data_IF_182112580322
#
_entry.id   IF_182112580322
#
_cell.length_a   1.000
_cell.length_b   1.000
_cell.length_c   1.000
_cell.angle_alpha   90.00
_cell.angle_beta   90.00
_cell.angle_gamma   90.00
#
_symmetry.space_group_name_H-M   'P 1'
#
loop_
_entity.id
_entity.type
_entity.pdbx_description
1 polymer ?
#
# COMPACT_ATOMS: atom_id res chain seq x y z
N UNK A 1 5.45 -18.66 7.84
CA UNK A 1 4.32 -17.59 8.62
C UNK A 1 3.14 -16.98 7.85
N UNK A 2 1.75 -16.84 8.17
CA UNK A 2 0.49 -16.47 7.87
C UNK A 2 0.24 -15.40 8.59
N UNK A 3 -0.11 -14.09 7.48
CA UNK A 3 -1.20 -13.06 8.20
C UNK A 3 -2.31 -13.43 7.53
N UNK A 4 -3.31 -12.18 8.27
CA UNK A 4 -4.58 -12.03 7.88
C UNK A 4 -4.42 -10.81 7.67
N UNK A 5 -4.52 -10.62 6.14
CA UNK A 5 -5.12 -9.27 5.58
C UNK A 5 -5.55 -8.49 5.97
N UNK A 6 -6.89 -8.74 6.97
CA UNK A 6 -7.89 -7.68 7.16
C UNK A 6 -7.38 -7.44 8.76
N UNK A 7 -7.51 -8.39 9.81
CA UNK A 7 -7.60 -8.35 10.82
C UNK A 7 -5.93 -8.44 11.68
N UNK A 8 -4.93 -8.71 10.99
CA UNK A 8 -3.66 -8.91 11.42
C UNK A 8 -3.15 -9.90 11.51
N UNK A 9 -4.07 -10.79 12.27
CA UNK A 9 -4.02 -12.17 13.28
C UNK A 9 -3.08 -12.75 12.64
N UNK A 10 -2.08 -13.01 13.34
CA UNK A 10 -0.33 -13.90 12.63
C UNK A 10 -0.98 -15.35 12.99
N UNK A 11 0.14 -16.32 12.50
CA UNK A 11 0.04 -17.52 13.05
C UNK A 11 1.05 -18.72 11.67
N UNK A 12 1.05 -19.39 12.47
CA UNK A 12 2.10 -20.30 11.15
C UNK A 12 0.90 -21.30 10.05
N UNK A 13 1.69 -21.94 9.29
CA UNK A 13 1.13 -22.63 8.58
C UNK A 13 2.42 -23.86 7.99
N UNK A 14 1.52 -25.20 7.87
CA UNK A 14 2.48 -25.78 7.09
C UNK A 14 1.25 -27.22 6.61
N UNK A 15 1.66 -28.49 5.81
CA UNK A 15 1.38 -29.27 5.74
C UNK A 15 0.56 -30.35 6.53
N UNK A 16 -0.81 -30.77 6.93
CA UNK A 16 -1.15 -31.76 8.21
C UNK A 16 -2.05 -32.42 6.90
N UNK A 17 -1.50 -34.18 7.23
CA UNK A 17 -2.65 -34.93 6.28
C UNK A 17 -3.65 -35.24 7.41
N UNK A 18 -5.15 -36.04 7.22
CA UNK A 18 -6.14 -35.94 7.86
C UNK A 18 -5.69 -36.47 9.20
N UNK A 19 -5.22 -37.57 9.56
CA UNK A 19 -4.79 -38.32 10.37
C UNK A 19 -3.49 -38.18 10.97
N UNK A 20 -2.58 -37.25 10.36
CA UNK A 20 -1.31 -37.05 10.87
C UNK A 20 -1.31 -36.14 11.95
N UNK A 21 -0.69 -36.49 13.24
CA UNK A 21 -0.63 -35.31 13.88
C UNK A 21 0.86 -34.48 13.48
N UNK A 22 1.58 -34.55 13.26
CA UNK A 22 2.76 -33.94 12.97
C UNK A 22 2.47 -32.90 11.75
N UNK A 23 2.63 -31.60 11.72
CA UNK A 23 3.02 -30.79 10.88
C UNK A 23 4.20 -31.31 9.76
N UNK A 24 4.36 -31.00 8.59
CA UNK A 24 5.45 -31.31 7.56
C UNK A 24 5.71 -30.09 7.73
N UNK A 25 6.84 -29.42 7.46
CA UNK A 25 7.59 -28.75 7.56
C UNK A 25 8.38 -28.42 5.94
N UNK A 26 8.17 -29.41 5.11
CA UNK A 26 8.91 -29.05 3.92
C UNK A 26 8.56 -27.65 2.86
N UNK A 27 9.06 -27.01 2.79
CA UNK A 27 8.62 -25.36 2.34
C UNK A 27 8.30 -25.50 0.79
N UNK A 28 9.06 -26.69 0.13
CA UNK A 28 8.51 -26.63 -1.25
C UNK A 28 7.04 -27.16 -1.82
N UNK A 29 6.64 -28.05 -1.12
CA UNK A 29 5.48 -28.78 -0.87
C UNK A 29 4.49 -27.96 0.06
N UNK A 30 4.94 -26.82 0.79
CA UNK A 30 3.70 -26.31 0.78
C UNK A 30 3.21 -24.94 0.25
N UNK A 31 4.49 -24.35 -0.22
CA UNK A 31 4.24 -23.46 -1.38
C UNK A 31 3.58 -24.18 -2.42
N UNK A 32 3.26 -25.26 -3.07
CA UNK A 32 2.24 -25.66 -3.97
C UNK A 32 1.30 -25.99 -3.61
N UNK A 33 1.35 -26.74 -1.93
CA UNK A 33 -0.17 -27.02 -1.69
C UNK A 33 -0.92 -25.68 -0.97
N UNK A 34 -0.48 -24.68 -0.60
CA UNK A 34 -0.64 -23.25 -0.64
C UNK A 34 -1.59 -22.68 -1.89
N UNK A 35 -0.73 -22.55 -2.59
CA UNK A 35 -0.85 -21.74 -4.07
C UNK A 35 -2.42 -22.80 -4.79
N UNK A 36 -1.97 -23.58 -4.56
CA UNK A 36 -3.25 -24.66 -5.26
C UNK A 36 -4.44 -24.98 -4.58
N UNK A 37 -4.70 -24.69 -3.37
CA UNK A 37 -5.60 -24.64 -2.31
C UNK A 37 -5.55 -25.95 -2.22
N UNK A 38 -4.64 -26.71 -1.65
CA UNK A 38 -4.59 -28.00 -1.47
C UNK A 38 -5.08 -28.18 0.08
N UNK A 39 -6.41 -29.00 0.44
CA UNK A 39 -6.72 -29.36 1.87
C UNK A 39 -5.72 -29.78 2.89
N UNK A 40 -4.12 -30.60 2.41
CA UNK A 40 -3.60 -30.81 3.42
C UNK A 40 -2.65 -29.53 4.25
N UNK A 41 -3.07 -27.80 3.44
CA UNK A 41 -2.77 -26.99 3.95
C UNK A 41 -3.57 -26.93 5.31
N UNK A 42 -2.77 -26.79 6.34
CA UNK A 42 -3.47 -26.11 7.82
C UNK A 42 -2.37 -24.95 8.83
N UNK A 43 -3.12 -24.16 9.05
CA UNK A 43 -3.08 -23.31 9.69
C UNK A 43 -2.78 -23.52 11.47
N UNK A 44 -1.86 -22.52 12.07
CA UNK A 44 -1.79 -22.78 13.52
C UNK A 44 -1.41 -21.18 14.06
N UNK A 45 -2.96 -21.16 15.05
CA UNK A 45 -2.40 -19.65 15.68
C UNK A 45 -2.44 -19.72 17.31
N UNK A 46 -1.35 -19.65 17.56
CA UNK A 46 -0.77 -18.91 19.05
C UNK A 46 -1.40 -18.47 19.78
N UNK A 47 -2.39 -19.19 20.97
CA UNK A 47 -3.45 -18.68 21.92
C UNK A 47 -3.00 -17.00 22.79
N UNK A 48 -1.94 -16.76 22.39
CA UNK A 48 -0.99 -15.35 23.27
C UNK A 48 -1.37 -14.27 22.28
N UNK A 49 -2.00 -14.34 21.03
CA UNK A 49 -3.04 -13.65 20.43
C UNK A 49 -4.42 -13.88 20.62
N UNK A 50 -5.18 -12.39 20.88
CA UNK A 50 -6.70 -12.56 21.04
C UNK A 50 -7.69 -12.82 19.73
N UNK A 51 -7.54 -14.59 19.86
CA UNK A 51 -8.37 -14.93 19.10
C UNK A 51 -9.84 -14.56 19.47
N UNK A 52 -10.66 -13.15 19.31
CA UNK A 52 -11.51 -12.97 19.92
C UNK A 52 -12.28 -12.94 18.47
N UNK A 53 -13.26 -13.61 18.84
CA UNK A 53 -15.01 -13.78 18.30
C UNK A 53 -15.40 -11.70 17.89
N UNK A 54 -14.63 -11.37 16.77
CA UNK A 54 -15.31 -10.39 16.79
C UNK A 54 -15.62 -9.58 15.24
N UNK A 55 -16.20 -10.61 14.74
CA UNK A 55 -16.96 -10.12 13.45
C UNK A 55 -18.07 -9.28 13.76
N UNK A 56 -18.79 -8.30 12.79
CA UNK A 56 -20.24 -7.38 13.35
C UNK A 56 -21.02 -8.54 12.87
N UNK A 57 -21.47 -9.16 13.99
CA UNK A 57 -22.81 -10.29 13.46
C UNK A 57 -22.18 -11.88 14.39
N UNK A 58 -21.17 -11.56 15.08
CA UNK A 58 -21.30 -12.52 16.19
C UNK A 58 -21.81 -12.03 17.56
N UNK A 59 -22.53 -12.49 18.10
CA UNK A 59 -22.67 -12.83 19.45
C UNK A 59 -22.09 -13.29 20.35
N UNK A 60 -22.08 -13.06 21.82
CA UNK A 60 -20.78 -13.30 22.75
C UNK A 60 -21.40 -14.69 23.04
N UNK A 61 -20.32 -16.01 22.40
CA UNK A 61 -20.42 -17.31 22.49
C UNK A 61 -20.61 -17.70 21.28
N UNK A 62 -20.23 -17.90 20.25
CA UNK A 62 -19.85 -18.42 18.64
C UNK A 62 -18.43 -18.88 19.06
N UNK A 63 -18.47 -19.90 19.18
CA UNK A 63 -17.00 -20.76 19.10
C UNK A 63 -16.78 -21.52 17.54
N UNK A 64 -15.10 -20.59 17.60
CA UNK A 64 -14.51 -20.56 16.53
C UNK A 64 -14.49 -22.23 15.49
N UNK A 65 -15.25 -22.34 14.48
CA UNK A 65 -14.53 -23.52 13.70
C UNK A 65 -13.38 -24.01 13.64
N UNK A 66 -12.69 -24.69 14.59
CA UNK A 66 -11.65 -25.34 15.08
C UNK A 66 -11.07 -26.06 16.19
N UNK A 67 -10.25 -26.66 16.68
CA UNK A 67 -10.04 -27.33 17.30
C UNK A 67 -8.21 -26.36 18.21
N UNK A 68 -8.14 -26.81 19.57
CA UNK A 68 -7.45 -26.30 20.57
C UNK A 68 -6.34 -27.90 20.66
N UNK A 69 -4.60 -27.20 20.09
CA UNK A 69 -3.92 -28.24 20.59
C UNK A 69 -2.87 -27.95 21.24
N UNK A 70 -1.39 -28.52 21.74
CA UNK A 70 -0.22 -27.86 21.42
C UNK A 70 0.77 -28.37 20.44
N UNK A 71 1.22 -27.10 20.27
CA UNK A 71 2.35 -27.48 18.96
C UNK A 71 3.76 -27.77 19.65
N UNK A 72 4.77 -28.61 19.29
CA UNK A 72 5.82 -29.08 19.98
C UNK A 72 6.96 -28.34 18.72
N UNK A 73 7.58 -26.95 19.43
CA UNK A 73 8.30 -26.23 18.63
C UNK A 73 9.66 -27.11 17.70
N UNK A 74 10.28 -28.28 18.65
CA UNK A 74 11.19 -28.97 18.30
C UNK A 74 10.78 -30.20 17.20
N UNK A 75 9.53 -31.04 17.60
CA UNK A 75 9.37 -32.42 16.33
C UNK A 75 8.32 -31.77 15.59
N UNK A 76 7.29 -30.36 15.95
CA UNK A 76 6.01 -30.51 15.09
C UNK A 76 5.16 -31.10 15.07
N UNK A 77 4.78 -31.70 16.48
CA UNK A 77 3.86 -32.78 16.83
C UNK A 77 2.61 -32.32 17.60
N UNK A 78 1.27 -31.98 17.15
CA UNK A 78 0.34 -31.62 17.64
C UNK A 78 -0.11 -32.39 18.63
N UNK A 79 -0.44 -32.22 20.00
CA UNK A 79 -1.28 -32.79 21.30
C UNK A 79 -2.54 -32.02 22.12
N UNK A 80 -3.53 -33.04 22.09
CA UNK A 80 -4.39 -32.52 22.47
C UNK A 80 -4.52 -32.69 24.13
N UNK A 81 -3.87 -33.14 24.60
CA UNK A 81 -3.58 -33.71 26.18
C UNK A 81 -3.17 -31.98 26.78
N UNK A 82 -4.10 -32.06 28.31
CA UNK A 82 -4.14 -31.03 28.95
C UNK A 82 -2.49 -30.58 29.27
N UNK A 83 -2.31 -29.70 29.38
CA UNK A 83 -1.61 -29.21 30.16
C UNK A 83 -0.08 -29.84 29.82
N UNK A 84 0.62 -30.49 28.52
CA UNK A 84 1.29 -31.06 28.90
C UNK A 84 2.87 -30.48 29.35
N UNK A 85 4.16 -31.33 30.38
CA UNK A 85 4.73 -30.80 31.06
C UNK A 85 5.94 -31.11 30.10
N UNK A 86 5.87 -31.58 28.77
CA UNK A 86 6.77 -31.23 27.79
C UNK A 86 5.83 -32.12 26.71
N UNK A 87 6.64 -32.49 25.19
CA UNK A 87 6.22 -32.42 24.09
C UNK A 87 6.40 -34.42 24.22
N UNK A 88 4.54 -35.21 24.06
CA UNK A 88 4.59 -36.10 24.50
C UNK A 88 5.47 -37.10 23.46
N UNK A 89 5.59 -36.69 22.19
CA UNK A 89 6.20 -37.53 21.38
C UNK A 89 7.92 -37.47 21.23
N UNK A 90 8.37 -36.73 21.48
CA UNK A 90 9.95 -36.29 22.00
C UNK A 90 10.60 -36.18 22.86
N UNK A 91 9.70 -35.50 24.13
CA UNK A 91 10.05 -35.29 25.44
C UNK A 91 10.49 -33.49 25.47
N UNK A 92 10.82 -33.38 24.66
CA UNK A 92 11.52 -31.87 24.39
C UNK A 92 10.67 -30.51 24.48
N UNK A 93 10.89 -29.78 25.27
CA UNK A 93 10.50 -28.39 25.52
C UNK A 93 9.00 -28.04 25.88
N UNK A 94 8.35 -27.26 26.28
CA UNK A 94 6.92 -26.71 26.63
C UNK A 94 6.30 -26.70 25.23
N UNK A 95 5.49 -26.97 24.81
CA UNK A 95 4.47 -27.31 23.29
C UNK A 95 3.83 -26.06 23.70
N UNK A 96 3.76 -25.11 22.68
CA UNK A 96 2.77 -23.67 22.71
C UNK A 96 0.78 -24.43 22.11
N UNK A 97 0.59 -23.51 22.92
CA UNK A 97 -1.08 -23.98 22.80
C UNK A 97 -1.49 -22.66 21.20
N UNK A 98 -1.76 -23.55 20.25
CA UNK A 98 -2.41 -23.66 19.34
C UNK A 98 -4.02 -23.31 19.07
N UNK A 99 -4.83 -22.54 18.26
CA UNK A 99 -5.97 -22.87 17.67
C UNK A 99 -5.71 -23.29 16.05
N UNK A 100 -6.13 -24.13 15.82
CA UNK A 100 -6.00 -25.01 14.27
C UNK A 100 -7.72 -25.12 13.79
N UNK A 101 -7.51 -24.15 12.88
CA UNK A 101 -9.25 -23.81 12.35
C UNK A 101 -9.36 -24.70 10.86
N UNK A 102 -10.28 -24.71 10.90
CA UNK A 102 -11.38 -25.88 9.88
C UNK A 102 -11.02 -25.23 8.53
N UNK A 103 -10.50 -25.56 8.02
CA UNK A 103 -9.74 -24.51 6.70
C UNK A 103 -10.49 -25.32 5.37
N UNK A 104 -11.12 -26.07 5.39
CA UNK A 104 -11.84 -27.29 4.40
C UNK A 104 -13.20 -27.42 3.76
N UNK A 105 -13.40 -26.83 2.73
CA UNK A 105 -14.42 -26.74 2.35
C UNK A 105 -14.71 -28.02 1.15
N UNK A 106 -16.21 -28.38 1.32
CA UNK A 106 -16.52 -28.78 -0.34
C UNK A 106 -17.02 -28.11 -1.73
N UNK A 107 -16.08 -28.17 -2.24
CA UNK A 107 -16.99 -27.04 -3.92
C UNK A 107 -16.87 -28.11 -4.41
N UNK A 108 -17.67 -28.51 -5.45
CA UNK A 108 -17.63 -29.24 -6.65
C UNK A 108 -17.70 -31.18 -6.59
N UNK A 109 -17.89 -31.34 -5.53
CA UNK A 109 -17.62 -32.58 -4.98
C UNK A 109 -16.28 -33.00 -4.79
N UNK A 110 -15.66 -31.96 -4.45
CA UNK A 110 -13.91 -32.25 -4.11
C UNK A 110 -14.08 -31.60 -2.69
N UNK A 111 -12.85 -31.91 -2.26
CA UNK A 111 -12.44 -31.44 -0.43
C UNK A 111 -11.29 -29.99 -1.24
N UNK A 112 -11.43 -29.07 -1.08
CA UNK A 112 -10.59 -27.87 -0.98
C UNK A 112 -10.05 -27.16 -0.29
N UNK A 113 -9.06 -26.67 0.26
CA UNK A 113 -8.61 -25.95 1.02
C UNK A 113 -8.95 -24.15 0.84
N UNK A 114 -9.51 -23.65 2.29
CA UNK A 114 -9.80 -22.32 1.88
C UNK A 114 -8.81 -21.41 3.15
N UNK A 115 -8.54 -19.98 2.68
CA UNK A 115 -7.58 -19.46 3.19
C UNK A 115 -8.01 -18.26 4.40
N UNK A 116 -9.57 -18.85 4.95
CA UNK A 116 -10.49 -17.89 5.61
C UNK A 116 -9.48 -17.71 7.10
N UNK A 117 -9.77 -16.68 7.09
CA UNK A 117 -9.13 -16.19 8.65
C UNK A 117 -10.15 -16.68 9.65
N UNK A 118 -9.98 -17.39 10.69
CA UNK A 118 -10.25 -17.96 11.58
C UNK A 118 -10.95 -16.55 12.55
N UNK A 119 -10.42 -15.76 13.16
CA UNK A 119 -10.12 -14.37 13.84
C UNK A 119 -11.34 -13.61 13.67
N UNK A 120 -11.34 -13.17 12.61
CA UNK A 120 -12.36 -11.92 11.24
C UNK A 120 -13.43 -12.59 10.26
N UNK A 121 -13.19 -14.16 10.15
CA UNK A 121 -14.16 -14.62 9.30
C UNK A 121 -13.74 -14.21 7.70
N UNK A 122 -12.87 -13.25 7.63
CA UNK A 122 -12.41 -13.08 5.92
C UNK A 122 -11.81 -14.32 5.08
N UNK A 123 -12.77 -14.11 4.04
CA UNK A 123 -12.85 -14.96 3.02
C UNK A 123 -11.10 -14.78 2.30
N UNK A 124 -10.56 -16.15 2.14
CA UNK A 124 -8.91 -15.92 1.29
C UNK A 124 -8.00 -14.67 1.82
N UNK A 125 -8.35 -14.15 3.40
CA UNK A 125 -7.97 -13.21 3.92
C UNK A 125 -6.25 -13.86 5.13
N UNK A 126 -5.63 -14.86 4.31
CA UNK A 126 -4.58 -15.17 4.66
C UNK A 126 -3.28 -15.28 3.94
N UNK A 127 -2.56 -14.35 4.09
CA UNK A 127 -1.42 -14.52 3.12
C UNK A 127 -0.29 -15.10 4.01
N UNK A 128 1.21 -15.73 3.02
CA UNK A 128 2.06 -15.61 3.59
C UNK A 128 2.74 -14.80 3.60
N UNK A 129 3.55 -14.54 4.94
CA UNK A 129 5.04 -13.71 5.17
C UNK A 129 6.03 -14.15 4.99
N UNK A 130 7.10 -13.48 3.75
CA UNK A 130 8.35 -14.80 3.93
C UNK A 130 9.01 -13.10 3.04
N UNK A 131 10.38 -13.00 2.92
CA UNK A 131 10.92 -12.21 2.40
C UNK A 131 12.37 -13.08 2.26
N UNK A 132 12.68 -13.42 0.97
CA UNK A 132 14.21 -14.10 0.51
C UNK A 132 15.32 -13.12 1.05
N UNK A 133 15.99 -14.37 1.18
CA UNK A 133 17.28 -13.57 1.90
C UNK A 133 18.27 -12.49 1.03
N UNK A 134 17.84 -12.43 0.14
CA UNK A 134 18.30 -11.52 -0.90
C UNK A 134 17.73 -10.06 -0.87
N UNK A 135 16.34 -10.02 -0.68
CA UNK A 135 15.53 -8.93 -0.06
C UNK A 135 15.50 -8.48 1.64
N UNK A 136 16.00 -9.15 2.36
CA UNK A 136 16.72 -9.07 3.62
C UNK A 136 17.72 -8.16 3.37
N UNK A 137 18.70 -9.35 3.18
CA UNK A 137 19.89 -7.66 3.02
C UNK A 137 20.48 -6.71 2.52
N UNK A 138 19.64 -6.60 1.24
CA UNK A 138 19.05 -5.33 0.66
C UNK A 138 18.46 -4.63 1.52
N UNK A 139 17.46 -4.58 2.38
CA UNK A 139 16.94 -3.69 3.56
C UNK A 139 17.97 -3.55 4.67
N UNK A 140 18.88 -4.64 5.40
CA UNK A 140 19.90 -4.37 5.67
C UNK A 140 21.07 -3.30 5.84
N UNK A 141 21.69 -3.49 3.78
CA UNK A 141 22.44 -2.47 3.17
C UNK A 141 22.07 -1.42 3.55
N UNK A 142 20.83 -1.02 3.18
CA UNK A 142 20.41 0.00 2.86
C UNK A 142 20.01 1.23 4.19
N UNK A 143 19.73 0.27 5.44
CA UNK A 143 19.53 1.11 6.48
C UNK A 143 21.06 1.31 7.14
N UNK A 144 22.21 0.36 6.92
CA UNK A 144 24.02 0.66 7.34
C UNK A 144 24.08 1.73 6.42
N UNK A 145 23.77 1.97 5.36
CA UNK A 145 24.29 3.12 4.25
C UNK A 145 23.44 4.41 4.94
N UNK A 146 22.33 4.34 5.02
CA UNK A 146 21.41 5.78 5.74
C UNK A 146 22.07 6.51 7.25
N UNK A 147 22.52 5.06 7.91
CA UNK A 147 23.30 5.07 9.05
C UNK A 147 24.11 6.64 9.39
N UNK A 148 24.24 7.35 9.99
CA UNK A 148 25.27 8.73 10.71
C UNK A 148 26.41 7.81 10.89
N UNK A 149 26.44 6.54 11.39
CA UNK A 149 27.42 6.03 11.77
C UNK A 149 28.43 5.23 10.88
N UNK A 150 27.81 5.39 9.40
CA UNK A 150 28.73 4.55 8.56
C UNK A 150 29.88 5.87 7.49
N UNK A 151 31.09 5.28 7.76
CA UNK A 151 31.28 6.83 6.90
C UNK A 151 32.00 6.60 5.61
N UNK A 152 32.45 5.24 5.69
CA UNK A 152 32.68 4.39 4.13
C UNK A 152 31.75 3.64 3.68
N UNK A 153 31.09 3.87 2.79
CA UNK A 153 29.51 2.79 2.07
C UNK A 153 30.13 2.51 0.82
N UNK A 154 31.23 1.46 1.87
CA UNK A 154 31.35 -0.01 0.58
C UNK A 154 30.73 -1.34 1.25
N UNK A 155 30.87 -2.03 0.34
CA UNK A 155 29.91 -3.38 0.54
C UNK A 155 30.57 -4.21 -0.04
N UNK A 156 31.00 -5.41 0.42
CA UNK A 156 31.68 -6.64 -0.53
C UNK A 156 30.63 -7.82 -0.08
N UNK A 157 29.87 -8.20 -0.93
CA UNK A 157 28.95 -9.85 -0.88
C UNK A 157 29.85 -10.93 -1.13
N UNK A 158 29.95 -11.53 -0.50
CA UNK A 158 30.37 -13.24 -0.76
C UNK A 158 29.54 -13.60 -1.18
N UNK A 159 29.53 -14.84 -1.93
CA UNK A 159 28.71 -16.05 -2.56
C UNK A 159 29.37 -17.13 -3.22
N UNK A 160 29.22 -18.10 -3.09
CA UNK A 160 29.41 -19.17 -3.26
C UNK A 160 30.12 -19.85 -5.03
N UNK A 161 29.30 -18.71 -5.53
CA UNK A 161 29.29 -18.58 -7.00
C UNK A 161 30.05 -17.55 -7.76
N UNK A 162 30.75 -16.96 -8.65
CA UNK A 162 30.65 -15.82 -9.18
C UNK A 162 29.63 -15.61 -10.05
N UNK A 163 28.87 -16.21 -10.10
CA UNK A 163 27.41 -15.74 -11.16
C UNK A 163 26.61 -15.21 -10.28
N UNK A 164 26.37 -15.87 -8.78
CA UNK A 164 25.69 -15.81 -7.85
C UNK A 164 25.95 -14.25 -6.78
N UNK A 165 27.27 -14.11 -6.85
CA UNK A 165 28.10 -12.52 -7.03
C UNK A 165 27.75 -11.49 -7.73
N UNK A 166 27.81 -11.76 -8.70
CA UNK A 166 27.71 -10.90 -10.20
C UNK A 166 25.68 -10.69 -9.66
N UNK A 167 24.97 -11.39 -9.73
CA UNK A 167 23.47 -10.87 -9.42
C UNK A 167 22.77 -10.67 -8.18
N UNK A 168 23.63 -10.98 -7.31
CA UNK A 168 23.38 -10.06 -5.62
C UNK A 168 24.07 -8.98 -5.88
N UNK A 169 25.20 -8.52 -6.25
CA UNK A 169 25.94 -7.22 -6.55
C UNK A 169 24.66 -6.20 -7.17
N UNK A 170 24.63 -6.36 -8.11
CA UNK A 170 23.30 -6.00 -9.18
C UNK A 170 22.25 -5.66 -8.34
N UNK A 171 21.55 -6.65 -7.73
CA UNK A 171 20.77 -6.46 -7.00
C UNK A 171 20.21 -5.50 -5.98
N UNK A 172 21.60 -5.52 -5.32
CA UNK A 172 22.16 -4.96 -4.40
C UNK A 172 22.20 -3.28 -4.65
N UNK A 173 22.90 -3.25 -5.37
CA UNK A 173 23.37 -1.88 -6.14
C UNK A 173 22.02 -0.89 -6.69
N UNK A 174 21.24 -1.49 -7.19
CA UNK A 174 19.65 -1.39 -7.92
C UNK A 174 18.47 -0.97 -6.69
N UNK A 175 18.76 -1.59 -5.90
CA UNK A 175 18.14 -1.57 -4.27
C UNK A 175 18.47 -0.41 -3.64
N UNK A 176 19.38 0.01 -3.10
CA UNK A 176 20.02 0.74 -2.58
C UNK A 176 19.94 2.16 -3.55
N UNK A 177 19.88 2.15 -4.52
CA UNK A 177 20.11 3.45 -5.39
C UNK A 177 18.82 4.17 -4.74
N UNK A 178 17.54 3.67 -4.61
CA UNK A 178 16.54 4.46 -4.14
C UNK A 178 16.51 5.00 -3.08
N UNK A 179 17.27 4.68 -2.01
CA UNK A 179 17.75 5.20 -0.95
C UNK A 179 18.67 6.83 -0.86
N UNK A 180 19.36 6.14 -1.74
CA UNK A 180 20.74 7.46 -2.35
C UNK A 180 19.95 8.45 -2.67
N UNK A 181 18.85 7.72 -3.84
CA UNK A 181 18.27 9.08 -4.65
C UNK A 181 17.02 9.80 -3.74
N UNK A 182 16.73 9.43 -2.56
CA UNK A 182 15.84 9.87 -2.10
C UNK A 182 16.53 10.54 -0.63
N UNK A 183 17.55 10.67 -0.38
CA UNK A 183 18.53 11.06 1.22
C UNK A 183 19.39 12.21 0.31
N UNK A 184 19.46 12.24 -0.86
CA UNK A 184 19.84 13.44 -1.88
C UNK A 184 18.96 14.56 -2.57
N UNK A 185 17.19 13.86 -2.33
CA UNK A 185 16.31 14.80 -2.69
C UNK A 185 16.41 15.47 -1.52
N UNK A 186 16.15 14.54 -0.49
CA UNK A 186 15.74 15.05 0.99
C UNK A 186 16.94 16.41 1.00
N UNK A 187 17.87 16.23 1.14
CA UNK A 187 18.98 17.32 1.58
C UNK A 187 18.80 18.02 0.23
N UNK A 188 18.83 18.25 -1.07
CA UNK A 188 18.18 18.79 -1.74
C UNK A 188 16.86 20.13 -1.50
N UNK A 189 15.63 19.36 -1.17
CA UNK A 189 14.57 20.12 -0.60
C UNK A 189 14.90 20.59 0.60
N UNK A 190 15.67 19.74 2.09
CA UNK A 190 15.94 20.97 2.66
C UNK A 190 16.63 21.98 2.42
N UNK A 191 17.66 22.23 1.98
CA UNK A 191 18.48 23.22 0.88
C UNK A 191 17.82 24.41 0.50
N UNK A 192 16.92 24.31 -0.71
CA UNK A 192 16.85 24.98 -1.80
C UNK A 192 14.92 24.52 -2.34
N UNK A 193 14.76 23.56 -1.39
CA UNK A 193 13.09 23.18 -1.95
C UNK A 193 12.34 23.69 -1.63
N UNK A 194 11.86 24.93 -0.35
CA UNK A 194 10.92 25.69 0.13
C UNK A 194 10.78 26.24 -0.70
N UNK A 195 8.77 26.43 -1.24
CA UNK A 195 8.21 27.70 -2.11
C UNK A 195 8.03 27.20 -3.39
N UNK A 196 9.34 26.19 -4.08
CA UNK A 196 9.41 25.86 -5.55
C UNK A 196 7.99 25.29 -5.92
N UNK A 197 7.99 25.03 -6.92
CA UNK A 197 7.31 24.41 -8.34
C UNK A 197 7.50 23.31 -8.10
N UNK A 198 6.57 21.84 -8.00
CA UNK A 198 6.74 20.42 -8.45
C UNK A 198 7.20 20.83 -10.15
N UNK A 199 7.05 21.01 -10.56
CA UNK A 199 7.63 21.12 -11.98
C UNK A 199 8.78 21.80 -12.15
N UNK A 200 9.40 22.39 -11.85
CA UNK A 200 10.51 22.96 -11.25
C UNK A 200 12.11 22.65 -10.75
N UNK A 201 11.38 21.13 -10.00
CA UNK A 201 12.07 20.42 -9.20
C UNK A 201 13.37 19.62 -9.80
N UNK A 202 13.23 19.01 -11.27
CA UNK A 202 14.08 18.18 -11.63
C UNK A 202 15.20 19.18 -11.84
N UNK A 203 15.09 20.26 -12.92
CA UNK A 203 16.16 20.88 -12.94
C UNK A 203 16.72 21.49 -12.11
N UNK A 204 16.79 21.93 -10.88
CA UNK A 204 16.26 22.47 -10.01
C UNK A 204 17.52 21.27 -9.15
N UNK A 205 17.20 20.35 -8.92
CA UNK A 205 17.65 19.10 -8.24
C UNK A 205 19.30 18.93 -9.38
N UNK A 206 19.21 18.73 -10.50
CA UNK A 206 20.23 18.01 -11.33
C UNK A 206 21.54 19.79 -11.32
N UNK A 207 21.01 20.87 -10.88
CA UNK A 207 22.25 21.66 -10.94
C UNK A 207 22.64 21.50 -9.29
N UNK A 208 21.50 21.77 -8.07
CA UNK A 208 22.40 21.39 -6.92
C UNK A 208 23.15 20.63 -6.76
N UNK A 209 22.89 19.29 -7.21
CA UNK A 209 24.52 18.45 -7.52
C UNK A 209 25.42 18.26 -8.26
N UNK A 210 25.25 18.92 -9.56
CA UNK A 210 26.29 18.64 -10.53
C UNK A 210 27.38 20.21 -9.64
N UNK A 211 26.60 20.73 -9.20
CA UNK A 211 27.51 21.85 -8.66
C UNK A 211 28.74 21.92 -7.71
N UNK A 212 28.10 20.55 -7.22
CA UNK A 212 28.76 19.67 -5.61
C UNK A 212 29.60 18.12 -6.31
N UNK A 213 29.85 17.71 -7.07
CA UNK A 213 30.44 16.33 -7.83
C UNK A 213 30.42 16.92 -9.32
N UNK A 214 31.95 15.90 -9.44
CA UNK A 214 31.90 16.20 -10.66
C UNK A 214 31.18 15.02 -11.70
N UNK A 215 31.01 15.04 -13.29
CA UNK A 215 30.04 15.28 -14.18
C UNK A 215 29.91 13.60 -13.88
N UNK A 216 31.28 12.93 -13.53
CA UNK A 216 31.35 10.54 -13.71
C UNK A 216 30.61 10.73 -12.33
N UNK A 217 31.00 11.52 -10.93
CA UNK A 217 30.19 11.05 -10.15
C UNK A 217 28.95 11.33 -10.23
N UNK A 218 28.33 12.46 -10.69
CA UNK A 218 26.89 12.43 -10.88
C UNK A 218 26.58 11.82 -11.57
N UNK A 219 27.10 11.10 -12.54
CA UNK A 219 26.29 10.26 -13.46
C UNK A 219 26.28 8.78 -12.77
N UNK A 220 27.64 8.76 -11.99
CA UNK A 220 27.45 6.70 -11.35
C UNK A 220 26.61 7.00 -10.31
N UNK A 221 26.52 7.98 -9.72
CA UNK A 221 25.34 8.12 -8.45
C UNK A 221 23.83 8.23 -8.74
N UNK A 222 23.48 8.73 -9.79
CA UNK A 222 22.64 9.50 -9.90
C UNK A 222 21.58 9.08 -11.54
N UNK A 223 22.98 8.16 -12.22
CA UNK A 223 22.20 7.43 -13.61
C UNK A 223 21.49 6.50 -12.68
N UNK A 224 20.26 6.22 -12.89
CA UNK A 224 19.68 4.92 -12.00
C UNK A 224 20.04 3.56 -13.00
N UNK A 225 20.23 2.72 -12.29
CA UNK A 225 20.95 1.12 -12.50
C UNK A 225 19.76 0.94 -13.81
N UNK A 226 18.52 1.45 -14.07
CA UNK A 226 17.26 0.59 -14.83
C UNK A 226 17.18 1.78 -15.83
N UNK A 227 17.71 3.14 -16.31
CA UNK A 227 17.41 3.93 -17.12
C UNK A 227 18.71 4.94 -17.70
N UNK A 228 18.68 4.59 -18.78
CA UNK A 228 18.61 5.27 -19.91
C UNK A 228 17.12 5.99 -19.64
N UNK A 229 15.94 5.39 -18.85
CA UNK A 229 14.53 6.29 -19.36
C UNK A 229 13.99 6.29 -17.52
N UNK A 230 13.67 7.47 -16.95
CA UNK A 230 13.01 7.93 -15.86
C UNK A 230 11.69 7.12 -15.23
N UNK A 231 11.76 7.48 -13.88
CA UNK A 231 11.69 7.61 -12.42
C UNK A 231 10.69 8.91 -12.17
N UNK A 232 10.35 9.34 -13.08
CA UNK A 232 9.31 10.80 -12.17
C UNK A 232 8.02 9.90 -12.07
N UNK A 233 7.66 8.80 -12.35
CA UNK A 233 6.37 7.53 -12.27
C UNK A 233 6.89 7.45 -10.12
N UNK A 234 7.71 7.68 -9.87
CA UNK A 234 7.52 7.12 -8.25
C UNK A 234 6.68 8.02 -7.21
N UNK A 235 6.27 9.53 -8.00
CA UNK A 235 5.65 10.07 -6.99
C UNK A 235 3.96 10.66 -7.33
N UNK A 236 3.87 9.10 -8.96
CA UNK A 236 2.58 9.32 -9.20
C UNK A 236 2.03 8.56 -8.36
N UNK A 237 2.88 8.03 -7.74
CA UNK A 237 2.66 6.62 -7.14
C UNK A 237 1.44 6.42 -5.94
N UNK A 238 1.27 7.82 -5.28
CA UNK A 238 0.12 7.57 -4.27
C UNK A 238 -1.13 7.85 -4.50
N UNK A 239 -1.45 8.64 -5.52
CA UNK A 239 -2.79 8.80 -5.93
C UNK A 239 -3.56 9.20 -7.21
N UNK A 240 -2.24 9.21 -7.76
CA UNK A 240 -2.05 9.83 -9.54
C UNK A 240 -3.56 9.99 -9.99
N UNK A 241 -3.05 11.64 -10.02
CA UNK A 241 -3.88 12.41 -10.83
C UNK A 241 -3.53 13.43 -11.47
N UNK A 242 -2.24 13.79 -11.72
CA UNK A 242 -1.00 14.50 -11.70
C UNK A 242 -1.17 14.34 -13.60
N UNK A 243 -1.67 15.51 -13.87
CA UNK A 243 -1.26 15.20 -15.95
C UNK A 243 0.30 15.10 -15.99
N UNK A 244 0.46 14.05 -17.04
CA UNK A 244 2.22 14.05 -17.32
C UNK A 244 2.15 13.75 -18.89
N UNK A 245 2.86 14.26 -19.58
CA UNK A 245 2.26 13.98 -21.30
C UNK A 245 2.60 12.55 -21.84
N UNK A 246 3.09 11.62 -21.21
CA UNK A 246 3.44 10.17 -21.47
C UNK A 246 2.13 9.21 -20.81
N UNK A 247 1.22 10.25 -20.64
CA UNK A 247 -0.08 8.90 -19.94
C UNK A 247 -1.11 9.63 -21.29
N UNK A 248 -1.04 10.37 -22.56
CA UNK A 248 -2.17 10.55 -23.36
C UNK A 248 -1.95 9.23 -24.01
N UNK A 249 -1.75 8.15 -24.28
CA UNK A 249 -2.41 6.64 -25.12
C UNK A 249 -2.98 5.80 -23.68
N UNK A 250 -2.61 6.12 -22.69
CA UNK A 250 -3.69 5.92 -21.51
C UNK A 250 -4.77 6.28 -21.03
N UNK A 251 -4.68 8.07 -21.44
CA UNK A 251 -6.10 8.50 -21.27
C UNK A 251 -7.13 8.16 -22.50
N UNK A 252 -6.49 8.66 -23.90
CA UNK A 252 -6.80 7.91 -24.76
C UNK A 252 -7.65 6.46 -25.06
N UNK A 253 -7.22 5.63 -24.10
CA UNK A 253 -7.49 4.26 -23.73
C UNK A 253 -8.12 3.83 -22.88
N UNK A 254 -8.84 5.06 -22.07
CA UNK A 254 -9.51 5.07 -21.23
C UNK A 254 -9.39 4.17 -19.80
N UNK A 255 -7.88 4.56 -19.56
CA UNK A 255 -7.26 3.57 -18.23
C UNK A 255 -7.01 2.07 -18.79
N UNK A 256 -6.73 1.82 -19.82
CA UNK A 256 -6.13 0.52 -20.33
C UNK A 256 -4.72 0.31 -19.52
N UNK A 257 -4.65 -0.49 -18.91
CA UNK A 257 -2.87 -0.41 -18.39
C UNK A 257 -2.43 -1.28 -19.40
N UNK A 258 -2.84 -1.85 -20.05
CA UNK A 258 -1.79 -2.38 -21.49
C UNK A 258 -0.54 -1.44 -22.03
N UNK A 259 -1.20 0.10 -22.33
CA UNK A 259 -0.80 1.26 -22.42
C UNK A 259 0.24 1.66 -21.73
N UNK A 260 0.04 1.35 -20.69
CA UNK A 260 1.26 1.64 -19.47
C UNK A 260 1.84 0.52 -19.01
N UNK A 261 2.10 -0.73 -19.96
CA UNK A 261 2.61 -2.43 -19.19
C UNK A 261 4.24 -1.95 -19.53
N UNK A 262 5.08 -2.65 -19.37
CA UNK A 262 6.09 -2.87 -19.69
C UNK A 262 6.60 -2.98 -21.21
N UNK A 263 5.93 -3.49 -21.51
CA UNK A 263 5.86 -3.59 -23.02
C UNK A 263 5.89 -2.24 -24.16
N UNK A 264 4.83 -1.41 -23.48
CA UNK A 264 4.82 -0.08 -24.25
C UNK A 264 5.59 1.32 -23.59
N UNK A 265 5.64 1.09 -22.54
CA UNK A 265 6.55 1.76 -21.86
C UNK A 265 7.61 0.81 -20.82
N UNK A 266 8.95 0.47 -21.67
CA UNK A 266 9.81 -0.88 -20.65
C UNK A 266 9.93 -0.15 -19.38
N UNK A 267 10.10 1.00 -19.04
CA UNK A 267 10.59 2.07 -17.85
C UNK A 267 9.28 2.29 -16.86
N UNK A 268 8.33 1.62 -17.25
CA UNK A 268 7.06 1.88 -16.15
C UNK A 268 7.02 0.47 -15.45
N UNK A 269 6.49 0.20 -14.00
CA UNK A 269 6.20 -0.65 -13.61
C UNK A 269 5.44 -1.35 -14.07
N UNK A 270 5.11 -3.07 -13.88
CA UNK A 270 4.43 -4.11 -14.42
C UNK A 270 2.51 -3.67 -14.16
N UNK A 271 1.82 -3.16 -15.07
CA UNK A 271 1.02 -3.20 -14.22
C UNK A 271 0.02 -3.90 -14.79
N UNK A 272 -0.65 -4.84 -14.07
CA UNK A 272 -1.84 -5.85 -14.23
C UNK A 272 -2.95 -5.73 -14.10
N UNK A 273 -4.08 -6.07 -14.59
CA UNK A 273 -5.41 -6.05 -14.88
C UNK A 273 -6.06 -5.57 -13.34
N UNK A 274 -5.21 -6.52 -12.47
CA UNK A 274 -5.75 -5.98 -11.01
C UNK A 274 -4.63 -5.29 -10.03
N UNK A 275 -3.93 -4.56 -10.77
CA UNK A 275 -2.70 -3.41 -10.04
C UNK A 275 -4.33 -1.97 -9.86
N UNK A 276 -3.97 -1.28 -8.79
CA UNK A 276 -3.94 -0.08 -8.68
C UNK A 276 -3.35 0.89 -9.37
N UNK A 277 -4.22 1.32 -10.18
CA UNK A 277 -3.47 2.14 -11.65
C UNK A 277 -4.11 3.42 -11.22
N UNK A 278 -4.00 4.42 -12.28
CA UNK A 278 -4.35 5.64 -12.07
C UNK A 278 -5.67 5.74 -12.58
N UNK A 279 -6.10 6.73 -11.57
CA UNK A 279 -7.87 7.20 -11.93
C UNK A 279 -8.01 8.19 -11.95
N UNK A 280 -7.79 9.05 -13.26
CA UNK A 280 -8.13 9.92 -13.50
C UNK A 280 -9.82 10.56 -13.35
N UNK A 281 -10.19 12.06 -13.02
CA UNK A 281 -11.39 12.46 -12.89
C UNK A 281 -12.14 12.25 -14.54
N UNK A 282 -13.23 11.82 -14.66
CA UNK A 282 -13.92 11.70 -15.58
C UNK A 282 -15.70 11.63 -16.65
N UNK A 283 -15.83 12.07 -17.14
CA UNK A 283 -17.47 11.90 -17.24
C UNK A 283 -17.97 10.56 -17.68
N UNK A 284 -16.98 9.77 -18.60
CA UNK A 284 -17.22 8.45 -18.61
C UNK A 284 -17.66 7.47 -17.59
N UNK A 285 -18.62 6.74 -17.86
CA UNK A 285 -19.07 5.30 -17.01
C UNK A 285 -18.45 4.48 -17.38
N UNK A 286 -18.32 3.62 -16.79
CA UNK A 286 -17.65 1.83 -17.16
C UNK A 286 -16.52 1.92 -17.35
N UNK A 287 -15.63 2.85 -16.97
CA UNK A 287 -13.74 2.76 -17.64
C UNK A 287 -13.15 2.65 -15.88
N UNK A 288 -11.97 2.49 -16.51
CA UNK A 288 -10.81 2.37 -15.34
C UNK A 288 -11.01 3.68 -14.22
N UNK A 289 -11.52 4.98 -15.24
CA UNK A 289 -10.95 6.25 -14.21
C UNK A 289 -12.53 6.09 -13.76
N UNK A 290 -12.28 7.32 -12.46
CA UNK A 290 -13.02 7.71 -11.58
C UNK A 290 -14.39 8.96 -12.12
N UNK A 291 -15.48 8.39 -12.43
CA UNK A 291 -16.96 8.57 -12.95
C UNK A 291 -17.22 9.78 -12.16
N UNK A 292 -17.28 11.43 -12.72
CA UNK A 292 -18.34 12.38 -11.53
C UNK A 292 -19.52 11.95 -11.28
N UNK A 293 -20.67 11.14 -12.72
CA UNK A 293 -21.59 10.89 -12.21
C UNK A 293 -21.93 9.62 -12.52
N UNK A 294 -22.94 9.15 -11.62
CA UNK A 294 -23.30 7.36 -11.83
C UNK A 294 -24.47 7.57 -13.23
N UNK A 295 -24.27 6.11 -13.56
CA UNK A 295 -25.04 6.15 -15.05
C UNK A 295 -26.77 5.92 -14.86
N UNK A 296 -26.84 5.40 -13.15
CA UNK A 296 -27.93 5.01 -12.57
C UNK A 296 -28.38 6.00 -11.56
N UNK A 297 -29.73 6.29 -10.78
CA UNK A 297 -29.69 7.10 -9.76
C UNK A 297 -29.47 5.91 -8.36
N UNK A 298 -29.37 5.22 -8.73
CA UNK A 298 -28.69 3.60 -7.68
C UNK A 298 -27.04 3.59 -7.25
N UNK A 299 -26.83 3.76 -8.43
CA UNK A 299 -25.52 3.45 -8.87
C UNK A 299 -24.81 5.14 -8.43
N UNK A 300 -24.44 5.67 -7.13
CA UNK A 300 -23.82 6.90 -6.78
C UNK A 300 -22.50 6.88 -6.92
N UNK A 301 -22.16 7.26 -7.02
CA UNK A 301 -20.23 7.68 -7.24
C UNK A 301 -20.14 8.17 -6.18
N UNK A 302 -18.63 8.28 -5.37
CA UNK A 302 -18.14 8.76 -4.43
C UNK A 302 -18.27 10.32 -4.45
N UNK A 303 -18.23 11.28 -5.59
CA UNK A 303 -18.50 12.22 -5.82
C UNK A 303 -19.88 12.69 -5.16
N UNK A 304 -20.75 11.95 -6.13
CA UNK A 304 -22.31 12.54 -5.66
C UNK A 304 -22.70 11.78 -4.13
N UNK A 305 -22.12 11.23 -3.34
CA UNK A 305 -22.06 10.63 -2.32
C UNK A 305 -21.78 11.86 -1.58
N UNK A 306 -19.86 12.49 -1.41
CA UNK A 306 -19.01 13.40 -1.29
C UNK A 306 -20.33 14.69 -1.10
N UNK A 307 -20.95 15.33 -1.99
CA UNK A 307 -21.81 16.46 -2.18
C UNK A 307 -22.98 16.43 -1.42
N UNK A 308 -23.51 15.27 -1.18
CA UNK A 308 -24.94 15.21 -0.45
C UNK A 308 -24.47 14.98 1.09
N UNK A 309 -23.34 14.51 1.65
CA UNK A 309 -22.71 14.99 3.10
C UNK A 309 -22.23 15.74 3.61
N UNK A 310 -21.69 16.74 2.37
CA UNK A 310 -21.18 17.73 2.75
C UNK A 310 -22.43 18.71 2.48
N UNK A 311 -23.14 19.14 1.58
CA UNK A 311 -24.20 19.92 1.60
C UNK A 311 -25.60 19.97 1.57
N UNK A 312 -25.95 18.51 2.12
CA UNK A 312 -27.33 18.10 2.52
C UNK A 312 -27.90 19.25 3.86
N UNK A 313 -27.07 19.64 4.48
CA UNK A 313 -27.77 20.42 5.94
C UNK A 313 -27.77 21.69 5.20
N UNK A 314 -27.33 22.09 4.25
CA UNK A 314 -27.51 23.58 3.53
C UNK A 314 -28.54 23.13 2.64
N UNK A 315 -28.73 22.16 2.11
CA UNK A 315 -29.46 22.23 0.39
C UNK A 315 -30.15 20.48 0.59
N UNK A 316 -31.16 20.19 1.27
CA UNK A 316 -31.74 18.84 0.84
C UNK A 316 -31.90 18.00 -0.14
N UNK A 317 -31.84 18.62 -1.54
CA UNK A 317 -31.91 18.73 -2.83
C UNK A 317 -30.40 18.76 -3.33
N UNK A 318 -29.29 18.73 -2.85
CA UNK A 318 -28.05 18.87 -3.67
C UNK A 318 -27.39 17.75 -4.33
N UNK A 319 -28.18 16.58 -4.19
CA UNK A 319 -28.10 15.22 -4.98
C UNK A 319 -28.74 15.23 -6.32
N UNK A 320 -29.88 16.03 -6.59
CA UNK A 320 -30.85 16.63 -7.57
C UNK A 320 -29.55 17.36 -8.63
N UNK A 321 -28.76 18.41 -8.13
CA UNK A 321 -28.33 19.34 -8.92
C UNK A 321 -26.91 19.02 -8.80
N UNK A 322 -26.11 17.63 -8.35
CA UNK A 322 -24.71 17.59 -8.30
C UNK A 322 -23.90 17.51 -9.63
N UNK A 323 -24.86 17.35 -10.45
CA UNK A 323 -24.03 17.54 -11.87
C UNK A 323 -23.44 19.16 -11.99
N UNK A 324 -24.62 20.24 -12.12
CA UNK A 324 -24.20 21.52 -11.78
C UNK A 324 -23.40 22.01 -10.91
N UNK A 325 -23.23 21.38 -9.69
CA UNK A 325 -22.88 22.01 -9.17
C UNK A 325 -20.98 21.98 -8.96
N UNK A 326 -20.96 20.53 -9.96
CA UNK A 326 -19.50 20.37 -10.23
C UNK A 326 -19.11 20.40 -11.82
N UNK A 327 -19.81 20.77 -12.24
CA UNK A 327 -19.93 21.56 -13.83
C UNK A 327 -18.92 22.93 -13.10
N UNK A 328 -19.71 23.45 -12.36
CA UNK A 328 -18.93 24.83 -11.92
C UNK A 328 -17.71 24.71 -11.35
N UNK A 329 -17.72 23.65 -10.21
CA UNK A 329 -16.22 23.71 -9.74
C UNK A 329 -15.27 23.08 -10.60
N UNK A 330 -15.30 22.81 -10.93
CA UNK A 330 -14.36 22.44 -12.23
C UNK A 330 -13.93 23.16 -13.18
N UNK A 331 -14.84 24.07 -13.67
CA UNK A 331 -14.59 25.05 -14.39
C UNK A 331 -13.80 26.15 -13.71
N UNK A 332 -14.15 26.30 -12.33
CA UNK A 332 -13.44 27.03 -11.47
C UNK A 332 -12.01 27.12 -11.57
N UNK A 333 -12.11 25.50 -11.26
CA UNK A 333 -10.57 24.70 -11.04
C UNK A 333 -9.73 24.66 -12.09
N UNK A 334 -10.40 24.95 -13.36
CA UNK A 334 -9.57 24.57 -14.47
C UNK A 334 -9.11 26.31 -14.35
N UNK A 335 -9.63 27.42 -14.69
CA UNK A 335 -9.84 28.86 -14.48
C UNK A 335 -8.78 28.91 -13.87
N UNK A 336 -8.45 28.72 -12.53
CA UNK A 336 -7.57 29.26 -11.55
C UNK A 336 -6.09 28.20 -11.89
N UNK A 337 -6.83 27.53 -12.65
CA UNK A 337 -5.24 26.52 -13.21
C UNK A 337 -4.55 25.59 -11.89
N UNK A 338 -5.40 24.99 -11.58
CA UNK A 338 -5.31 23.88 -10.47
C UNK A 338 -5.44 22.45 -11.43
N UNK A 339 -6.55 22.69 -12.08
CA UNK A 339 -6.46 21.18 -12.61
C UNK A 339 -6.38 21.54 -14.55
N UNK A 340 -5.99 21.04 -15.37
CA UNK A 340 -6.75 20.94 -16.59
C UNK A 340 -7.76 19.74 -17.18
N UNK A 341 -8.44 20.00 -18.23
CA UNK A 341 -9.67 19.72 -18.81
C UNK A 341 -8.59 19.03 -20.02
N UNK A 342 -8.70 17.29 -20.15
CA UNK A 342 -8.62 17.03 -21.74
C UNK A 342 -9.88 16.52 -22.31
N UNK A 343 -10.58 16.40 -23.31
CA UNK A 343 -10.91 15.85 -23.94
C UNK A 343 -10.89 15.06 -24.97
N UNK A 344 -11.30 13.37 -24.47
CA UNK A 344 -11.18 12.22 -24.97
C UNK A 344 -12.47 11.75 -25.84
N UNK A 345 -12.68 12.11 -27.43
CA UNK A 345 -13.81 11.78 -27.84
C UNK A 345 -14.56 13.00 -27.53
N UNK A 346 -16.21 12.35 -26.82
CA UNK A 346 -17.31 13.23 -26.72
C UNK A 346 -16.91 13.39 -25.08
N UNK A 347 -16.17 12.77 -24.17
CA UNK A 347 -16.10 13.04 -22.95
C UNK A 347 -14.77 13.88 -22.84
N UNK A 348 -14.92 14.39 -21.31
CA UNK A 348 -14.02 15.06 -20.41
C UNK A 348 -13.07 14.44 -19.30
N UNK A 349 -11.81 14.51 -19.59
CA UNK A 349 -10.96 14.03 -18.27
C UNK A 349 -10.11 15.10 -17.79
N UNK A 350 -10.22 15.34 -15.69
CA UNK A 350 -9.69 16.23 -15.50
C UNK A 350 -8.39 15.23 -14.94
N UNK A 351 -7.47 16.18 -14.24
CA UNK A 351 -6.19 15.71 -13.83
C UNK A 351 -5.35 17.31 -12.97
N UNK A 352 -4.71 17.33 -12.15
CA UNK A 352 -4.11 18.16 -11.23
C UNK A 352 -2.91 18.81 -12.54
N UNK A 353 -2.54 19.88 -12.37
CA UNK A 353 -0.72 20.81 -12.94
C UNK A 353 -0.08 20.39 -12.51
N UNK A 354 0.99 20.13 -12.43
CA UNK A 354 2.13 19.80 -11.78
C UNK A 354 2.70 21.64 -11.58
N UNK A 355 2.66 22.77 -12.13
CA UNK A 355 3.13 23.49 -11.97
C UNK A 355 2.15 24.10 -10.50
N UNK A 356 0.88 23.61 -10.72
CA UNK A 356 0.23 24.32 -9.51
C UNK A 356 0.64 23.62 -7.85
N UNK A 357 1.46 22.77 -7.94
CA UNK A 357 1.80 21.76 -7.07
C UNK A 357 3.21 22.59 -6.56
N UNK A 358 3.47 23.11 -4.91
CA UNK A 358 4.39 23.59 -4.47
C UNK A 358 4.81 22.45 -3.42
N UNK A 359 6.29 22.92 -3.01
CA UNK A 359 7.07 22.07 -2.17
C UNK A 359 7.07 22.76 -0.87
N UNK A 360 6.67 22.16 0.38
CA UNK A 360 6.83 22.71 1.68
C UNK A 360 7.61 21.94 2.61
N UNK A 361 8.61 22.74 3.35
CA UNK A 361 9.09 21.47 4.26
C UNK A 361 8.30 21.62 5.85
N UNK A 362 8.01 22.78 5.99
CA UNK A 362 7.57 22.89 7.33
C UNK A 362 5.91 22.20 7.19
N UNK A 363 5.48 21.17 7.96
CA UNK A 363 4.68 20.01 7.98
C UNK A 363 3.30 19.62 9.18
N UNK A 364 2.38 19.89 9.08
CA UNK A 364 1.54 20.06 9.84
C UNK A 364 0.40 18.56 10.03
N UNK A 365 0.33 18.16 10.89
CA UNK A 365 -0.51 16.50 11.51
C UNK A 365 -1.75 16.93 11.91
N UNK A 366 -2.62 16.70 11.76
CA UNK A 366 -4.59 16.49 11.70
C UNK A 366 -4.77 15.63 11.87
N UNK A 367 -5.27 15.41 13.09
CA UNK A 367 -6.22 13.56 13.54
C UNK A 367 -7.60 14.25 13.77
N UNK A 368 -8.49 13.60 12.75
CA UNK A 368 -10.10 13.46 13.04
C UNK A 368 -10.02 12.98 14.61
N UNK A 369 -10.55 13.78 15.22
CA UNK A 369 -11.57 13.41 16.80
C UNK A 369 -12.26 12.27 16.99
N UNK A 370 -12.95 11.95 15.88
CA UNK A 370 -14.12 11.04 15.63
C UNK A 370 -13.37 10.04 14.82
N UNK A 371 -12.77 9.59 13.70
CA UNK A 371 -12.61 8.66 13.02
C UNK A 371 -10.85 7.94 13.17
N UNK A 372 -10.33 8.95 13.48
CA UNK A 372 -8.79 9.09 13.80
C UNK A 372 -8.24 9.16 12.70
N UNK A 373 -8.70 9.49 11.49
CA UNK A 373 -7.99 9.54 10.22
C UNK A 373 -6.40 10.94 10.65
N UNK A 374 -5.30 10.33 9.55
CA UNK A 374 -4.57 11.57 9.96
C UNK A 374 -4.52 12.20 8.28
N UNK A 375 -4.28 13.31 8.35
CA UNK A 375 -3.28 13.94 6.94
C UNK A 375 -2.56 14.96 7.27
N UNK A 376 -1.57 15.02 6.81
CA UNK A 376 -0.68 15.76 7.12
C UNK A 376 -0.86 17.08 5.63
N UNK A 377 -0.48 18.49 6.53
CA UNK A 377 -0.45 19.20 5.43
C UNK A 377 0.91 20.46 5.38
N UNK A 378 1.12 21.39 4.70
CA UNK A 378 1.65 22.84 4.77
C UNK A 378 1.57 23.41 5.89
N UNK A 379 2.33 23.83 6.71
CA UNK A 379 2.55 24.45 7.64
C UNK A 379 2.24 26.23 7.30
N UNK A 380 2.36 27.06 6.40
CA UNK A 380 2.34 27.95 6.15
C UNK A 380 0.55 28.67 5.28
N UNK A 381 0.24 27.63 5.58
CA UNK A 381 -1.42 28.06 5.59
C UNK A 381 -2.12 27.63 6.66
N UNK A 382 -2.04 28.70 7.74
CA UNK A 382 -2.48 29.05 8.64
C UNK A 382 -3.92 29.83 8.57
N UNK A 383 -3.86 30.08 7.63
CA UNK A 383 -5.44 31.27 6.73
C UNK A 383 -6.78 30.13 7.24
N UNK A 384 -7.28 30.32 8.04
CA UNK A 384 -8.76 30.05 8.75
C UNK A 384 -9.63 29.68 8.19
N UNK A 385 -9.61 29.06 7.19
CA UNK A 385 -10.87 27.96 6.50
C UNK A 385 -10.65 26.56 6.58
N UNK A 386 -9.69 25.92 6.82
CA UNK A 386 -9.63 24.42 7.21
C UNK A 386 -10.65 24.17 8.79
N UNK A 387 -10.67 24.85 9.69
CA UNK A 387 -11.33 24.88 10.92
C UNK A 387 -13.05 24.89 10.76
N UNK A 388 -13.31 25.04 9.64
CA UNK A 388 -15.15 25.54 9.92
C UNK A 388 -15.38 24.47 8.92
N UNK A 389 -14.88 23.59 8.50
CA UNK A 389 -15.45 22.10 7.63
C UNK A 389 -15.51 20.91 8.82
N UNK A 390 -15.45 20.81 9.73
CA UNK A 390 -15.52 20.00 10.94
C UNK A 390 -16.19 19.88 11.74
N UNK A 391 -16.70 21.27 12.03
CA UNK A 391 -17.91 20.95 13.38
C UNK A 391 -19.31 22.00 12.69
N UNK A 392 -19.54 21.78 11.37
CA UNK A 392 -20.97 21.69 11.02
C UNK A 392 -21.21 20.55 10.30
N UNK A 393 -21.99 19.67 11.06
CA UNK A 393 -22.22 18.57 10.31
C UNK A 393 -22.19 17.22 10.74
N UNK A 394 -22.68 16.82 11.89
CA UNK A 394 -22.50 15.39 12.24
C UNK A 394 -22.44 13.88 10.63
N UNK A 395 -20.98 13.43 10.15
CA UNK A 395 -20.63 12.46 9.46
C UNK A 395 -22.09 10.89 10.08
N UNK A 396 -22.47 10.92 9.23
CA UNK A 396 -23.09 9.15 9.77
C UNK A 396 -21.41 8.40 9.82
N UNK A 397 -21.34 6.93 10.64
CA UNK A 397 -19.97 6.32 10.28
C UNK A 397 -20.15 5.89 8.88
N UNK A 398 -19.08 5.82 7.75
CA UNK A 398 -19.20 5.22 7.09
C UNK A 398 -19.66 3.76 6.87
N UNK A 399 -20.64 2.89 6.05
CA UNK A 399 -21.03 2.24 5.91
C UNK A 399 -19.81 1.38 4.99
N UNK A 400 -19.23 0.58 5.73
CA UNK A 400 -18.16 -0.27 5.26
C UNK A 400 -18.54 -0.68 3.76
N UNK A 401 -18.06 -0.21 3.38
CA UNK A 401 -17.89 -0.52 1.44
C UNK A 401 -16.53 -0.02 1.41
N UNK A 402 -15.37 -1.39 0.96
CA UNK A 402 -14.36 -1.69 0.41
C UNK A 402 -13.18 -1.28 0.92
N UNK A 403 -12.32 -2.24 1.97
CA UNK A 403 -10.81 -1.91 2.67
C UNK A 403 -10.31 -0.78 2.07
N UNK A 404 -9.57 0.63 1.81
CA UNK A 404 -8.61 0.85 1.56
C UNK A 404 -7.46 0.00 2.88
N UNK A 405 -6.29 -0.90 2.34
CA UNK A 405 -5.32 -1.40 2.81
C UNK A 405 -4.11 -0.24 3.24
N UNK A 406 -3.65 0.35 4.25
CA UNK A 406 -2.99 1.05 4.50
C UNK A 406 -2.66 0.93 6.28
N UNK A 407 -1.77 0.33 6.63
CA UNK A 407 -1.30 0.18 8.50
C UNK A 407 -1.21 0.85 8.61
N UNK A 408 -1.29 0.97 10.38
CA UNK A 408 -0.77 1.92 10.46
C UNK A 408 -0.36 1.33 12.17
N UNK A 409 0.72 1.08 12.29
CA UNK A 409 1.84 0.92 13.86
C UNK A 409 1.80 2.23 14.82
N UNK A 410 1.77 2.45 15.77
CA UNK A 410 2.23 2.71 17.20
C UNK A 410 1.85 2.82 18.78
N UNK A 411 2.83 3.08 19.30
CA UNK A 411 3.77 3.90 19.68
C UNK A 411 4.79 3.72 19.71
N UNK A 412 5.77 3.99 19.74
CA UNK A 412 7.37 4.00 20.76
C UNK A 412 8.07 5.61 19.92
N UNK A 413 7.91 6.93 20.68
CA UNK A 413 8.60 8.05 20.36
C UNK A 413 9.87 7.93 21.09
N UNK A 414 10.61 8.99 20.93
CA UNK A 414 10.79 10.05 20.01
C UNK A 414 12.54 10.10 19.09
N UNK A 415 12.04 10.48 17.69
CA UNK A 415 12.97 10.94 17.05
C UNK A 415 12.62 11.56 15.46
N UNK A 416 12.92 12.63 15.12
CA UNK A 416 12.41 13.42 13.77
C UNK A 416 12.82 12.83 12.74
N UNK A 417 11.55 12.53 11.87
CA UNK A 417 11.92 12.62 10.67
C UNK A 417 10.72 13.12 9.93
N UNK A 418 10.57 14.21 8.59
CA UNK A 418 9.79 14.94 8.23
C UNK A 418 9.25 13.90 6.43
N UNK A 419 7.88 14.13 6.78
CA UNK A 419 7.03 13.49 5.39
C UNK A 419 6.81 14.99 4.56
N UNK A 420 7.17 14.58 3.24
CA UNK A 420 6.68 15.66 2.28
C UNK A 420 5.46 15.42 1.96
N UNK A 421 4.54 16.76 1.76
CA UNK A 421 3.15 16.77 0.74
C UNK A 421 3.26 17.99 0.60
N UNK A 422 2.55 17.14 -0.77
CA UNK A 422 2.20 18.46 -2.15
C UNK A 422 0.61 19.21 -2.37
N UNK A 423 0.55 20.61 -2.57
CA UNK A 423 -0.37 21.14 -2.92
C UNK A 423 -0.75 22.35 -3.12
N UNK A 424 -1.88 22.49 -3.78
CA UNK A 424 -2.06 23.57 -5.14
C UNK A 424 -2.35 24.75 -4.79
N UNK A 425 -2.55 25.74 -5.35
CA UNK A 425 -3.24 27.18 -5.10
C UNK A 425 -3.38 28.08 -6.44
N UNK A 426 -4.58 28.25 -6.58
CA UNK A 426 -5.37 29.17 -7.74
C UNK A 426 -5.33 30.24 -6.80
N UNK A 427 -5.53 31.63 -7.06
CA UNK A 427 -5.87 32.62 -6.69
C UNK A 427 -6.95 33.66 -6.07
#
# INVERSE_FOLDING_TARGET
>A
MVHCRECGSMGWAGLKRPNELRVNPDLQAFYLGFFSHDPKVTFLFPEGGEVRAQGPGSGPGQALDGELYHLCGACLHLTSRQDPEGCPSCGQGEPVRVFVPNSRVRRNDRVVGVHHCPSCGAPEGLSLVGSQAASLTSMLIAQLYASGFNDDKKLLAFSDSVQDAAHRAGFFNARTYRFTLRGALQKFVLAEGEGRTLAALPESFVRFWSERMDEKAYLATFLAPNMAWLRDYEHLKDRGTVFHPVLGPYLEDWGNTFRITQRSLPWMPGFGPHTRALAFLTTRSGTRFDSLLGPLPRHRTWYQAWAENCFSPINPLVGAVSDRLYELLLQALVEEGVIEERRVGHDRVWGLRPEALRISRQVLQFRCRRCGHNASVAAPHRSRRLARTTTAGSMPPARRGAPLRGGAYRPADPGGAGSLGAEVQGD
#
